data_IF_571127270018
#
_entry.id   IF_571127270018
#
_cell.length_a   1.000
_cell.length_b   1.000
_cell.length_c   1.000
_cell.angle_alpha   90.00
_cell.angle_beta   90.00
_cell.angle_gamma   90.00
#
_symmetry.space_group_name_H-M   'P 1'
#
loop_
_entity.id
_entity.type
_entity.pdbx_description
1 polymer ?
#
# COMPACT_ATOMS: atom_id res chain seq x y z
N UNK A 1 -8.43 -1.48 -21.03
CA UNK A 1 -7.55 -0.88 -20.10
C UNK A 1 -7.31 0.74 -21.19
N UNK A 2 -7.78 1.52 -20.14
CA UNK A 2 -7.88 3.14 -20.25
C UNK A 2 -6.24 4.21 -20.23
N UNK A 3 -5.52 4.12 -21.58
CA UNK A 3 -3.96 4.50 -21.42
C UNK A 3 -4.20 5.81 -20.67
N UNK A 4 -2.93 5.60 -19.80
CA UNK A 4 -2.34 6.89 -18.97
C UNK A 4 -1.72 7.60 -19.67
N UNK A 5 -2.09 9.08 -19.72
CA UNK A 5 -2.27 10.06 -20.35
C UNK A 5 -1.30 10.98 -19.44
N UNK A 6 -0.44 11.41 -20.03
CA UNK A 6 1.05 12.24 -19.02
C UNK A 6 1.54 13.19 -19.73
N UNK A 7 2.07 14.16 -19.25
CA UNK A 7 2.31 15.25 -19.66
C UNK A 7 4.02 15.06 -19.96
N UNK A 8 4.59 15.92 -21.11
CA UNK A 8 5.74 15.35 -21.16
C UNK A 8 7.17 15.99 -19.84
N UNK A 9 7.90 15.20 -19.11
CA UNK A 9 8.47 15.68 -17.90
C UNK A 9 7.99 15.34 -16.82
N UNK A 10 6.87 14.60 -16.59
CA UNK A 10 6.38 14.24 -15.49
C UNK A 10 6.58 12.67 -15.34
N UNK A 11 6.17 12.28 -13.64
CA UNK A 11 6.82 10.78 -13.32
C UNK A 11 5.61 10.06 -12.81
N UNK A 12 5.45 8.52 -13.96
CA UNK A 12 4.78 8.18 -13.74
C UNK A 12 4.61 7.63 -12.39
N UNK A 13 3.87 7.61 -10.97
CA UNK A 13 3.69 6.85 -9.71
C UNK A 13 2.90 5.65 -9.96
N UNK A 14 3.65 4.97 -10.19
CA UNK A 14 2.97 2.82 -9.85
C UNK A 14 3.01 3.31 -8.48
N UNK A 15 1.85 3.80 -7.81
CA UNK A 15 1.07 2.93 -6.69
C UNK A 15 1.57 1.30 -6.20
N UNK A 16 2.29 1.34 -5.29
CA UNK A 16 2.39 0.05 -5.19
C UNK A 16 1.22 -1.30 -5.33
N UNK A 17 2.17 -2.56 -5.19
CA UNK A 17 0.62 -3.95 -5.64
C UNK A 17 -0.39 -3.99 -4.34
N UNK A 18 -1.14 -4.07 -4.81
CA UNK A 18 -2.39 -4.42 -4.36
C UNK A 18 -2.59 -5.68 -3.19
N UNK A 19 -1.44 -6.97 -3.64
CA UNK A 19 -1.40 -7.66 -2.81
C UNK A 19 0.06 -7.72 -2.49
N UNK A 20 0.36 -8.33 -1.39
CA UNK A 20 1.68 -8.52 -0.80
C UNK A 20 1.87 -9.63 -2.00
N UNK A 21 3.64 -10.04 -2.02
CA UNK A 21 3.89 -11.68 -3.17
C UNK A 21 4.58 -12.84 -1.61
N UNK A 22 3.96 -13.49 -1.98
CA UNK A 22 4.73 -14.38 -0.52
C UNK A 22 5.95 -15.32 -1.66
N UNK A 23 7.03 -15.36 -0.70
CA UNK A 23 8.38 -16.14 -1.34
C UNK A 23 8.23 -17.57 -0.49
N UNK A 24 8.71 -18.87 -1.33
CA UNK A 24 9.31 -19.51 -0.17
C UNK A 24 10.67 -20.29 -0.60
N UNK A 25 10.95 -19.21 -1.56
CA UNK A 25 12.28 -19.45 -2.08
C UNK A 25 12.90 -18.17 -2.79
N UNK A 26 13.63 -18.59 -3.26
CA UNK A 26 14.32 -17.58 -4.46
C UNK A 26 13.74 -17.25 -5.75
N UNK A 27 13.25 -16.16 -5.79
CA UNK A 27 12.15 -15.51 -7.28
C UNK A 27 13.30 -14.43 -8.19
N UNK A 28 12.72 -15.04 -9.75
CA UNK A 28 12.91 -14.28 -10.27
C UNK A 28 12.02 -13.10 -10.91
N UNK A 29 12.35 -12.12 -10.69
CA UNK A 29 11.20 -11.14 -11.32
C UNK A 29 11.50 -10.74 -12.59
N UNK A 30 10.67 -11.04 -13.37
CA UNK A 30 11.02 -10.89 -14.78
C UNK A 30 9.68 -9.21 -14.80
N UNK A 31 10.46 -8.20 -15.51
CA UNK A 31 9.45 -7.29 -16.20
C UNK A 31 9.80 -7.16 -17.64
N UNK A 32 8.93 -6.89 -18.48
CA UNK A 32 8.47 -6.16 -19.88
C UNK A 32 7.88 -4.92 -19.85
N UNK A 33 7.85 -3.49 -19.86
CA UNK A 33 7.83 -2.36 -19.89
C UNK A 33 7.89 -1.45 -21.08
N UNK A 34 6.76 -1.43 -21.96
CA UNK A 34 6.59 -0.94 -22.99
C UNK A 34 5.63 0.53 -23.18
N UNK A 35 5.90 1.43 -23.78
CA UNK A 35 4.95 2.50 -24.09
C UNK A 35 4.55 2.26 -25.73
N UNK A 36 3.55 2.30 -24.82
CA UNK A 36 2.41 2.15 -26.53
C UNK A 36 1.92 3.21 -27.06
N UNK A 37 2.42 2.88 -28.74
CA UNK A 37 2.87 4.12 -30.01
C UNK A 37 1.92 3.64 -31.02
N UNK A 38 1.08 2.22 -31.16
CA UNK A 38 0.39 2.13 -32.68
C UNK A 38 -0.10 1.31 -31.99
N UNK A 39 -0.82 0.33 -33.62
CA UNK A 39 -1.70 -0.82 -32.84
C UNK A 39 -1.52 -2.13 -33.05
N UNK A 40 -0.25 -2.13 -33.65
CA UNK A 40 0.48 -3.13 -33.29
C UNK A 40 2.22 -3.39 -32.25
N UNK A 41 2.43 -4.54 -31.84
CA UNK A 41 3.23 -5.24 -30.74
C UNK A 41 4.61 -4.05 -30.88
N UNK A 42 4.49 -4.14 -32.69
CA UNK A 42 6.13 -3.91 -33.06
C UNK A 42 5.95 -2.70 -33.26
N UNK A 43 5.67 -1.44 -32.60
CA UNK A 43 5.06 -0.01 -32.97
C UNK A 43 5.51 0.45 -31.60
N UNK A 44 5.38 -0.57 -30.41
CA UNK A 44 5.32 -0.16 -28.87
C UNK A 44 7.17 0.04 -28.40
N UNK A 45 7.62 0.92 -27.58
CA UNK A 45 8.90 1.09 -27.92
C UNK A 45 8.98 0.86 -26.37
N UNK A 46 9.99 0.00 -25.89
CA UNK A 46 10.58 -1.17 -25.16
C UNK A 46 10.78 -0.07 -24.16
N UNK A 47 10.46 0.21 -22.74
CA UNK A 47 10.52 1.26 -21.59
C UNK A 47 12.01 0.93 -20.93
N UNK A 48 11.63 -0.35 -20.17
CA UNK A 48 12.32 -1.45 -19.31
C UNK A 48 12.37 -3.18 -19.88
N UNK A 49 13.03 -3.96 -19.92
CA UNK A 49 13.16 -5.41 -20.29
C UNK A 49 14.26 -5.83 -19.30
N UNK A 50 13.45 -7.00 -18.25
CA UNK A 50 14.85 -7.40 -17.61
C UNK A 50 14.43 -8.12 -16.15
N UNK A 51 15.36 -8.42 -15.48
CA UNK A 51 14.97 -9.40 -14.01
C UNK A 51 15.68 -8.98 -13.18
N UNK A 52 14.78 -9.34 -11.72
CA UNK A 52 15.89 -8.89 -10.58
C UNK A 52 15.44 -9.99 -9.70
N UNK A 53 16.66 -11.24 -9.42
CA UNK A 53 16.80 -12.29 -8.74
C UNK A 53 16.78 -11.58 -6.90
N UNK A 54 16.08 -12.02 -6.30
CA UNK A 54 15.40 -11.86 -4.87
C UNK A 54 15.78 -13.35 -3.97
N UNK A 55 16.76 -13.51 -3.34
CA UNK A 55 16.57 -14.48 -2.56
C UNK A 55 16.73 -14.59 -0.97
N UNK A 56 15.87 -14.92 0.06
CA UNK A 56 15.66 -14.78 0.94
C UNK A 56 16.52 -14.56 2.10
N UNK A 57 17.47 -15.22 1.86
CA UNK A 57 18.89 -15.03 2.79
C UNK A 57 19.65 -13.40 2.85
N UNK A 58 19.42 -13.44 1.48
CA UNK A 58 20.08 -12.37 1.80
C UNK A 58 19.26 -10.49 1.39
N UNK A 59 17.96 -10.52 1.51
CA UNK A 59 16.96 -9.18 1.47
C UNK A 59 17.15 -8.53 2.65
N UNK A 60 17.31 -7.51 2.64
CA UNK A 60 17.38 -6.49 3.90
C UNK A 60 15.54 -6.47 4.37
N UNK A 61 14.93 -6.78 5.52
CA UNK A 61 13.77 -6.23 6.02
C UNK A 61 13.34 -5.03 6.22
N UNK A 62 14.32 -3.69 5.45
CA UNK A 62 14.31 -2.33 5.40
C UNK A 62 13.89 -2.18 4.05
N UNK A 63 12.67 -1.31 3.37
CA UNK A 63 12.65 -1.12 2.04
C UNK A 63 13.76 -0.16 1.46
N UNK A 64 14.09 -1.20 0.36
CA UNK A 64 15.14 -0.79 -0.01
C UNK A 64 14.86 -0.47 -1.98
N UNK A 65 15.44 0.21 -2.62
CA UNK A 65 15.54 0.46 -4.23
C UNK A 65 16.13 0.40 -4.88
N UNK A 66 15.86 -0.27 -6.02
CA UNK A 66 16.49 -0.33 -6.84
C UNK A 66 16.36 0.57 -8.17
N UNK A 67 17.42 0.66 -8.90
CA UNK A 67 17.18 1.84 -10.45
C UNK A 67 17.67 0.44 -11.20
N UNK A 68 16.17 0.94 -12.11
CA UNK A 68 16.36 -0.58 -12.92
C UNK A 68 16.91 0.91 -14.53
N UNK A 69 17.83 0.47 -15.29
CA UNK A 69 17.77 1.08 -16.45
C UNK A 69 17.51 0.50 -17.62
N UNK A 70 16.48 1.16 -18.47
CA UNK A 70 16.49 0.35 -19.93
C UNK A 70 16.59 1.49 -20.91
N UNK A 71 16.17 1.00 -22.03
CA UNK A 71 16.52 2.31 -23.41
C UNK A 71 16.02 3.02 -23.42
N UNK A 72 14.70 3.53 -22.98
CA UNK A 72 13.95 4.73 -23.24
C UNK A 72 13.36 4.83 -21.66
N UNK A 73 13.99 4.66 -20.95
CA UNK A 73 13.75 4.87 -19.50
C UNK A 73 14.20 4.25 -18.58
N UNK A 74 13.51 4.71 -16.93
CA UNK A 74 14.23 3.69 -16.15
C UNK A 74 12.82 4.00 -14.79
N UNK A 75 13.21 2.66 -14.14
CA UNK A 75 11.99 2.40 -13.22
C UNK A 75 12.75 2.15 -11.85
N UNK A 76 12.63 2.97 -10.37
CA UNK A 76 12.66 2.45 -9.37
C UNK A 76 11.87 1.88 -8.64
N UNK A 77 12.37 0.20 -8.76
CA UNK A 77 11.53 -1.24 -7.45
C UNK A 77 12.20 -0.68 -6.09
N UNK A 78 11.10 -0.39 -5.25
CA UNK A 78 11.36 -0.46 -3.95
C UNK A 78 10.53 -1.71 -3.41
N UNK A 79 11.55 -2.50 -2.80
CA UNK A 79 11.19 -3.92 -2.10
C UNK A 79 11.67 -3.82 -0.89
N UNK A 80 10.62 -4.72 0.25
CA UNK A 80 11.15 -5.04 1.88
C UNK A 80 10.70 -6.78 2.07
N UNK A 81 11.66 -7.70 2.48
CA UNK A 81 11.24 -8.62 2.52
C UNK A 81 10.53 -8.62 4.38
N UNK A 82 9.43 -8.79 4.30
CA UNK A 82 8.82 -9.19 5.86
C UNK A 82 8.72 -10.92 5.99
N UNK A 83 9.51 -11.17 6.80
CA UNK A 83 9.67 -12.92 7.53
C UNK A 83 8.13 -13.11 8.24
N UNK A 84 7.16 -14.27 8.02
CA UNK A 84 6.84 -14.90 8.78
C UNK A 84 5.66 -13.63 8.38
N UNK A 85 5.00 -12.92 7.26
CA UNK A 85 3.97 -12.19 7.21
C UNK A 85 2.62 -12.55 7.11
N UNK A 86 1.32 -11.51 7.63
CA UNK A 86 0.10 -12.06 7.39
C UNK A 86 -0.01 -10.77 6.30
N UNK A 87 -1.38 -10.74 5.59
CA UNK A 87 -2.04 -9.82 4.99
C UNK A 87 -2.82 -9.37 5.84
N UNK A 88 -2.61 -7.48 5.93
CA UNK A 88 -4.21 -7.09 6.89
C UNK A 88 -5.07 -5.87 5.90
N UNK A 89 -5.81 -6.60 5.92
CA UNK A 89 -7.03 -5.71 5.15
C UNK A 89 -7.46 -4.55 6.19
N UNK A 90 -7.53 -3.30 6.06
CA UNK A 90 -7.79 -2.14 7.18
C UNK A 90 -9.10 -1.69 6.49
N UNK A 91 -10.09 -1.36 7.04
CA UNK A 91 -11.13 -0.48 6.60
C UNK A 91 -11.30 0.09 7.71
N UNK A 92 -10.80 1.62 6.79
CA UNK A 92 -11.39 3.00 7.94
C UNK A 92 -12.63 3.20 7.83
N UNK A 93 -13.49 3.68 8.24
CA UNK A 93 -14.34 4.73 8.24
C UNK A 93 -14.41 5.92 9.06
N UNK A 94 -14.24 7.33 8.62
CA UNK A 94 -14.66 8.25 9.52
C UNK A 94 -16.46 8.65 9.51
N UNK A 95 -16.32 9.26 10.77
CA UNK A 95 -18.12 9.66 10.81
C UNK A 95 -17.69 11.05 11.21
N UNK A 96 -18.34 11.62 10.57
CA UNK A 96 -18.72 13.04 11.34
C UNK A 96 -19.67 12.83 12.22
N UNK A 97 -19.62 13.73 13.51
CA UNK A 97 -20.88 13.82 14.88
C UNK A 97 -21.13 15.24 14.56
N UNK A 98 -22.19 15.63 13.78
CA UNK A 98 -22.51 16.80 13.49
C UNK A 98 -23.81 17.21 14.90
N UNK A 99 -23.76 18.09 14.92
CA UNK A 99 -24.80 18.40 16.47
C UNK A 99 -26.46 18.69 15.38
N UNK A 100 -27.03 18.48 15.62
CA UNK A 100 -28.94 19.27 15.50
C UNK A 100 -29.58 18.45 14.48
N UNK A 101 -29.17 18.28 13.15
CA UNK A 101 -28.98 17.21 11.94
C UNK A 101 -27.86 16.47 12.24
N UNK A 102 -28.79 15.29 12.09
CA UNK A 102 -27.98 13.58 12.13
C UNK A 102 -28.05 13.42 10.74
N UNK A 103 -26.84 13.94 9.70
CA UNK A 103 -26.17 14.13 8.56
C UNK A 103 -24.67 13.65 8.68
N UNK A 104 -24.91 11.83 9.00
CA UNK A 104 -23.46 11.53 8.98
C UNK A 104 -22.97 11.15 7.29
N UNK A 105 -22.04 11.83 7.07
CA UNK A 105 -21.13 11.46 6.28
C UNK A 105 -19.86 10.45 6.67
N UNK A 106 -20.01 9.18 5.65
CA UNK A 106 -18.79 8.51 6.05
C UNK A 106 -18.42 8.20 4.64
N UNK A 107 -16.56 8.07 4.59
CA UNK A 107 -15.92 7.79 4.33
C UNK A 107 -15.02 6.52 4.15
N UNK A 108 -15.06 5.33 3.23
CA UNK A 108 -15.06 3.93 3.50
C UNK A 108 -13.67 4.12 2.70
N UNK A 109 -12.55 3.69 3.39
CA UNK A 109 -11.11 3.62 2.74
C UNK A 109 -10.88 2.32 3.25
N UNK A 110 -9.95 1.78 2.16
CA UNK A 110 -9.36 0.27 2.32
C UNK A 110 -8.11 0.10 2.01
N UNK A 111 -7.25 -0.18 3.00
CA UNK A 111 -5.39 -0.87 2.96
C UNK A 111 -5.16 -2.27 2.83
N UNK A 112 -4.28 -2.51 1.95
CA UNK A 112 -3.89 -3.84 2.17
C UNK A 112 -2.05 -3.70 2.74
N UNK A 113 -1.81 -4.32 3.78
CA UNK A 113 -0.47 -4.53 3.75
C UNK A 113 0.44 -5.34 4.56
N UNK A 114 1.36 -6.21 4.44
CA UNK A 114 1.77 -6.91 5.17
C UNK A 114 2.51 -6.88 6.29
N UNK A 115 2.02 -7.13 7.54
CA UNK A 115 3.11 -7.37 8.75
C UNK A 115 2.92 -8.63 9.33
N UNK A 116 4.47 -8.43 10.30
CA UNK A 116 4.69 -9.58 10.52
C UNK A 116 3.88 -10.27 12.02
N UNK A 117 3.53 -11.54 11.86
CA UNK A 117 2.62 -12.46 12.48
C UNK A 117 3.83 -12.50 13.79
N UNK A 118 2.69 -12.38 14.94
CA UNK A 118 2.76 -12.14 16.47
C UNK A 118 3.69 -11.04 16.58
N UNK A 119 3.63 -9.75 16.12
CA UNK A 119 3.56 -8.50 15.99
C UNK A 119 2.28 -7.75 16.36
N UNK A 120 2.74 -6.12 16.78
CA UNK A 120 1.62 -5.11 17.20
C UNK A 120 1.78 -4.38 15.07
N UNK A 121 0.85 -4.38 15.16
CA UNK A 121 0.46 -3.11 14.27
C UNK A 121 -0.22 -1.85 14.70
N UNK A 122 0.54 -0.87 14.41
CA UNK A 122 0.05 0.77 14.97
C UNK A 122 -0.02 1.43 13.91
N UNK A 123 -1.38 2.06 14.40
CA UNK A 123 -2.11 2.84 13.23
C UNK A 123 -2.07 4.37 14.26
N UNK A 124 -1.43 5.60 13.66
CA UNK A 124 -1.51 6.46 14.06
C UNK A 124 -2.73 7.38 12.98
N UNK A 125 -3.53 8.08 14.06
CA UNK A 125 -4.79 9.11 13.46
C UNK A 125 -4.56 10.66 14.02
N UNK A 126 -4.18 11.37 13.17
CA UNK A 126 -3.81 13.02 13.48
C UNK A 126 -5.40 13.83 12.48
N UNK A 127 -5.78 14.17 13.40
CA UNK A 127 -7.19 15.27 13.06
C UNK A 127 -6.80 16.78 13.19
N UNK A 128 -6.37 17.63 12.52
CA UNK A 128 -6.47 19.12 12.58
C UNK A 128 -7.81 19.40 13.22
N UNK A 129 -7.52 20.52 13.74
CA UNK A 129 -8.51 21.74 13.96
C UNK A 129 -8.20 22.89 13.72
N UNK A 130 -9.55 23.13 13.14
CA UNK A 130 -9.60 24.71 12.74
C UNK A 130 -8.67 25.69 13.38
N UNK A 131 -7.52 26.78 13.16
CA UNK A 131 -7.02 27.57 13.91
C UNK A 131 -5.89 27.12 14.73
N UNK A 132 -5.50 25.87 15.08
CA UNK A 132 -4.30 24.98 15.46
C UNK A 132 -3.43 24.00 14.92
N UNK A 133 -2.13 24.86 15.12
CA UNK A 133 -0.81 24.21 14.31
C UNK A 133 -0.25 22.48 14.80
N UNK A 134 -1.31 22.70 16.14
CA UNK A 134 -1.17 21.02 16.56
C UNK A 134 -2.37 19.91 16.90
N UNK A 135 -2.48 19.32 15.96
CA UNK A 135 -3.44 18.05 15.65
C UNK A 135 -3.41 17.33 16.75
N UNK A 136 -5.04 16.77 17.10
CA UNK A 136 -5.08 15.54 18.21
C UNK A 136 -4.52 14.40 17.27
N UNK A 137 -3.53 13.62 18.10
CA UNK A 137 -3.17 12.36 17.46
C UNK A 137 -3.75 10.83 18.23
N UNK A 138 -4.37 10.30 18.00
CA UNK A 138 -4.88 8.80 18.85
C UNK A 138 -4.34 8.11 18.00
N UNK A 139 -3.98 6.75 18.72
CA UNK A 139 -3.78 5.19 18.43
C UNK A 139 -4.14 4.28 18.26
N UNK A 140 -4.46 3.55 17.35
CA UNK A 140 -4.81 2.09 17.34
C UNK A 140 -4.12 1.07 17.25
N UNK A 141 -3.75 0.19 18.19
CA UNK A 141 -2.99 -0.82 17.87
C UNK A 141 -4.00 -2.67 17.52
N UNK A 142 -3.09 -3.44 16.78
CA UNK A 142 -4.08 -4.91 16.61
C UNK A 142 -3.00 -5.80 16.63
N UNK A 143 -3.15 -6.83 17.41
CA UNK A 143 -2.36 -8.31 17.41
C UNK A 143 -2.24 -8.24 15.50
N UNK A 144 -0.88 -8.60 15.28
CA UNK A 144 -1.05 -9.38 13.85
C UNK A 144 -1.05 -10.87 13.82
N UNK A 145 -2.30 -11.95 13.60
CA UNK A 145 -2.61 -13.23 13.90
C UNK A 145 -2.83 -13.71 12.31
N UNK A 146 -2.67 -14.75 12.31
CA UNK A 146 -2.51 -15.78 11.29
C UNK A 146 -3.79 -15.97 10.30
N UNK A 147 -5.40 -15.49 11.02
CA UNK A 147 -6.34 -15.04 10.64
C UNK A 147 -7.63 -14.48 11.60
N UNK A 148 -8.11 -13.99 11.52
CA UNK A 148 -9.30 -13.28 12.21
C UNK A 148 -9.33 -11.66 11.31
N UNK A 149 -10.58 -11.42 12.44
CA UNK A 149 -10.88 -10.16 12.17
C UNK A 149 -11.04 -9.27 13.37
N UNK A 150 -10.68 -7.99 13.69
CA UNK A 150 -10.77 -7.39 14.86
C UNK A 150 -11.37 -5.91 14.70
N UNK A 151 -12.34 -5.01 15.88
CA UNK A 151 -12.87 -3.96 15.51
C UNK A 151 -12.63 -2.97 16.27
N UNK A 152 -12.00 -1.63 16.11
CA UNK A 152 -11.63 -0.62 17.43
C UNK A 152 -12.18 0.67 16.74
N UNK A 153 -12.56 1.56 17.52
CA UNK A 153 -13.14 3.03 17.46
C UNK A 153 -11.92 3.87 18.42
N UNK A 154 -11.80 4.94 17.41
CA UNK A 154 -11.63 6.06 18.48
C UNK A 154 -12.40 7.67 18.15
N UNK A 155 -12.48 8.23 19.31
CA UNK A 155 -13.40 9.19 19.10
C UNK A 155 -12.74 10.92 19.15
N UNK A 156 -12.86 11.15 18.25
CA UNK A 156 -12.18 13.13 18.35
C UNK A 156 -13.46 13.83 18.90
N UNK A 157 -13.29 14.90 18.92
CA UNK A 157 -14.42 16.19 19.59
C UNK A 157 -15.74 16.23 18.74
N UNK A 158 -15.64 15.84 17.11
CA UNK A 158 -16.31 15.80 16.05
C UNK A 158 -16.38 14.97 15.31
N UNK A 159 -15.96 13.88 15.50
CA UNK A 159 -15.47 12.81 14.66
C UNK A 159 -15.63 11.46 15.11
N UNK A 160 -15.79 10.13 14.64
CA UNK A 160 -15.09 9.04 14.96
C UNK A 160 -14.51 8.54 13.85
N UNK A 161 -13.43 7.26 14.00
CA UNK A 161 -12.58 6.80 13.44
C UNK A 161 -13.11 5.65 13.54
N UNK A 162 -13.72 4.61 13.04
CA UNK A 162 -13.58 3.35 13.43
C UNK A 162 -12.55 2.50 12.37
N UNK A 163 -12.30 1.47 12.90
CA UNK A 163 -11.04 0.84 12.64
C UNK A 163 -11.32 -0.51 12.13
N UNK A 164 -11.38 -1.10 11.05
CA UNK A 164 -11.41 -2.98 10.96
C UNK A 164 -10.51 -3.44 10.32
N UNK A 165 -9.76 -4.38 10.42
CA UNK A 165 -8.89 -5.16 9.96
C UNK A 165 -9.37 -6.55 10.28
N UNK A 166 -8.60 -6.79 8.89
CA UNK A 166 -9.14 -8.72 8.53
C UNK A 166 -7.86 -8.94 8.66
N UNK A 167 -7.07 -9.94 9.00
CA UNK A 167 -6.16 -11.11 8.78
C UNK A 167 -6.46 -12.08 7.86
N UNK A 168 -5.66 -12.62 7.06
CA UNK A 168 -5.48 -13.55 5.88
C UNK A 168 -3.63 -13.76 5.91
N UNK A 169 -3.80 -15.30 5.78
CA UNK A 169 -2.13 -15.80 5.08
C UNK A 169 -2.34 -14.81 3.57
N UNK A 170 -1.19 -14.95 3.31
CA UNK A 170 -0.40 -14.88 1.95
C UNK A 170 -0.62 -15.81 1.31
N UNK A 171 -1.40 -15.62 -0.36
CA UNK A 171 -1.42 -16.86 -0.89
C UNK A 171 -0.01 -17.58 -1.32
N UNK A 172 0.09 -18.48 -1.01
CA UNK A 172 1.85 -19.69 -1.23
C UNK A 172 1.57 -19.67 -2.86
#
# INVERSE_FOLDING_TARGET
DEPILMQQGSLIEMTGPKRAISLCASVLFEFDMRIKNGDQEEDDLQLIDGAVGYCELGAPCWPFTNLIKGDYGAVDITLALIYRAVEATIEVVISELQNSFHLSLSSLRRYVVAVVMDTWMHLKFRVGQNGSRDGVERYISFEANQHGCAGRQVMFEFTSISVKVTWSTLPT
#
